data_IF_318698139195
#
_entry.id   IF_318698139195
#
_cell.length_a   1.000
_cell.length_b   1.000
_cell.length_c   1.000
_cell.angle_alpha   90.00
_cell.angle_beta   90.00
_cell.angle_gamma   90.00
#
_symmetry.space_group_name_H-M   'P 1'
#
loop_
_entity.id
_entity.type
_entity.pdbx_description
1 polymer ?
#
# COMPACT_ATOMS: atom_id res chain seq x y z
N UNK A 1 13.40 0.09 9.88
CA UNK A 1 12.35 0.69 10.47
C UNK A 1 10.83 0.23 10.10
N UNK A 2 10.09 0.47 10.67
CA UNK A 2 9.04 -0.81 10.64
C UNK A 2 7.57 0.37 9.38
N UNK A 3 6.96 -0.31 8.83
CA UNK A 3 5.89 0.32 8.01
C UNK A 3 4.99 1.08 8.69
N UNK A 4 4.46 0.41 10.18
CA UNK A 4 3.63 1.16 11.00
C UNK A 4 4.81 2.39 11.78
N UNK A 5 5.84 2.45 12.16
CA UNK A 5 6.78 3.66 12.04
C UNK A 5 6.98 4.56 11.08
N UNK A 6 6.98 4.23 10.03
CA UNK A 6 7.08 5.08 8.81
C UNK A 6 5.18 6.11 8.70
N UNK A 7 4.29 4.50 8.82
CA UNK A 7 3.08 5.89 8.94
C UNK A 7 2.82 6.55 10.04
N UNK A 8 3.27 6.53 11.46
CA UNK A 8 3.28 7.26 12.27
C UNK A 8 4.01 8.35 12.46
N UNK A 9 5.46 8.21 11.48
CA UNK A 9 6.07 9.67 11.35
C UNK A 9 5.25 10.31 9.96
N UNK A 10 4.98 9.95 9.41
CA UNK A 10 4.18 10.37 8.38
C UNK A 10 2.81 11.11 8.83
N UNK A 11 2.09 10.73 9.70
CA UNK A 11 0.99 11.52 10.38
C UNK A 11 1.99 12.41 11.01
N UNK A 12 2.87 11.96 12.35
CA UNK A 12 3.26 13.11 13.00
C UNK A 12 3.59 14.66 11.66
N UNK A 13 3.98 14.19 10.97
CA UNK A 13 4.53 15.36 10.33
C UNK A 13 3.55 16.56 9.63
N UNK A 14 2.60 15.76 9.09
CA UNK A 14 1.00 15.65 8.02
C UNK A 14 0.01 15.81 8.40
N UNK A 15 0.18 15.00 9.20
CA UNK A 15 -1.38 15.03 9.94
C UNK A 15 -1.94 16.12 10.40
N UNK A 16 -2.00 17.10 10.93
CA UNK A 16 -2.25 18.67 10.86
C UNK A 16 -2.84 19.28 9.90
N UNK A 17 -2.16 19.31 8.56
CA UNK A 17 -2.69 19.61 7.27
C UNK A 17 -3.64 18.20 6.31
N UNK A 18 -3.41 17.29 7.21
CA UNK A 18 -4.44 16.08 6.51
C UNK A 18 -5.32 16.49 6.02
N UNK A 19 -6.77 16.74 7.52
CA UNK A 19 -8.16 17.03 7.01
C UNK A 19 -8.54 18.10 6.34
N UNK A 20 -7.25 19.29 6.12
CA UNK A 20 -7.32 20.23 4.84
C UNK A 20 -6.92 19.90 3.18
N UNK A 21 -6.27 19.05 2.88
CA UNK A 21 -5.41 18.97 2.14
C UNK A 21 -6.08 17.21 1.14
N UNK A 22 -6.56 16.18 2.37
CA UNK A 22 -7.50 15.42 2.38
C UNK A 22 -8.68 15.33 3.16
N UNK A 23 -9.92 16.42 2.68
CA UNK A 23 -11.02 16.30 3.90
C UNK A 23 -11.48 14.88 3.86
N UNK A 24 -11.92 13.84 2.32
CA UNK A 24 -12.25 12.87 2.18
C UNK A 24 -11.74 11.89 1.81
N UNK A 25 -12.00 10.83 2.01
CA UNK A 25 -11.62 9.46 1.76
C UNK A 25 -11.71 9.50 0.11
N UNK A 26 -12.94 9.49 -0.67
CA UNK A 26 -12.65 10.07 -1.69
C UNK A 26 -11.49 11.17 -2.59
N UNK A 27 -10.86 11.64 -2.12
CA UNK A 27 -9.92 12.69 -1.79
C UNK A 27 -8.62 12.18 -1.71
N UNK A 28 -8.34 11.10 -0.96
CA UNK A 28 -7.34 10.53 -0.46
C UNK A 28 -7.06 9.54 -1.80
N UNK A 29 -8.63 8.88 -2.35
CA UNK A 29 -7.85 7.62 -3.09
C UNK A 29 -7.66 8.08 -4.60
N UNK A 30 -8.37 9.19 -5.22
CA UNK A 30 -7.77 9.95 -6.12
C UNK A 30 -6.78 10.46 -6.37
N UNK A 31 -5.86 10.27 -5.18
CA UNK A 31 -4.83 11.17 -5.18
C UNK A 31 -3.69 9.97 -5.83
N UNK A 32 -4.06 8.35 -5.21
CA UNK A 32 -3.39 6.85 -5.13
C UNK A 32 -3.41 6.83 -6.49
N UNK A 33 -5.20 7.10 -7.35
CA UNK A 33 -5.38 6.61 -8.52
C UNK A 33 -4.56 7.59 -9.86
N UNK A 34 -4.59 8.92 -9.70
CA UNK A 34 -3.51 9.47 -10.01
C UNK A 34 -2.12 9.03 -10.46
N UNK A 35 -1.54 8.64 -9.20
CA UNK A 35 -0.14 7.85 -9.24
C UNK A 35 -0.36 6.73 -10.12
N UNK A 36 -0.93 5.61 -9.48
CA UNK A 36 -1.53 4.09 -10.25
C UNK A 36 -1.71 4.48 -12.07
N UNK A 37 -2.51 6.25 -12.34
CA UNK A 37 -2.52 6.25 -13.94
C UNK A 37 -1.03 6.75 -14.51
N UNK A 38 -0.20 7.66 -13.97
CA UNK A 38 1.18 7.66 -13.90
C UNK A 38 1.76 6.54 -14.13
N UNK A 39 2.36 5.47 -13.16
CA UNK A 39 3.10 4.09 -13.63
C UNK A 39 2.29 3.58 -14.61
N UNK A 40 0.57 3.56 -14.89
CA UNK A 40 1.10 2.90 -16.29
C UNK A 40 1.19 3.47 -17.57
N UNK A 41 1.56 4.93 -17.43
CA UNK A 41 2.05 5.06 -18.40
C UNK A 41 3.40 5.16 -18.83
N UNK A 42 4.03 4.51 -17.73
CA UNK A 42 5.49 4.77 -17.38
C UNK A 42 5.92 3.41 -17.99
N UNK A 43 4.85 2.50 -17.59
CA UNK A 43 4.79 0.78 -17.94
C UNK A 43 5.01 0.94 -19.79
N UNK A 44 3.85 1.61 -20.31
CA UNK A 44 3.90 1.72 -21.63
C UNK A 44 4.70 2.23 -22.70
N UNK A 45 5.49 3.46 -22.12
CA UNK A 45 6.48 4.26 -22.66
C UNK A 45 8.09 3.23 -22.06
N UNK A 46 7.81 2.26 -21.09
CA UNK A 46 8.75 1.36 -21.13
C UNK A 46 10.12 2.48 -20.45
N UNK A 47 9.71 2.91 -19.21
CA UNK A 47 10.65 3.58 -18.05
C UNK A 47 11.80 2.61 -17.77
N UNK A 48 12.54 3.40 -17.43
CA UNK A 48 13.58 2.56 -16.34
C UNK A 48 13.26 2.36 -14.96
N UNK A 49 13.79 1.62 -13.80
CA UNK A 49 13.59 1.68 -13.00
C UNK A 49 14.19 2.87 -12.07
N UNK A 50 15.19 3.50 -12.68
CA UNK A 50 15.01 5.08 -11.92
C UNK A 50 14.41 5.89 -11.68
N UNK A 51 13.38 5.70 -13.30
CA UNK A 51 12.59 6.91 -13.46
C UNK A 51 10.97 6.40 -12.59
N UNK A 52 10.83 5.18 -12.71
CA UNK A 52 9.78 4.37 -11.94
C UNK A 52 9.91 4.55 -10.22
N UNK A 53 11.28 4.26 -9.83
CA UNK A 53 11.12 4.20 -8.63
C UNK A 53 10.68 5.63 -7.50
N UNK A 54 10.77 6.83 -8.15
CA UNK A 54 10.15 7.64 -7.53
C UNK A 54 8.79 8.22 -6.88
N UNK A 55 7.89 7.33 -8.25
CA UNK A 55 6.72 7.37 -8.35
C UNK A 55 5.98 5.87 -7.28
N UNK A 56 6.58 5.23 -7.63
CA UNK A 56 6.72 4.07 -6.55
C UNK A 56 6.42 4.51 -5.15
N UNK A 57 7.46 5.14 -4.88
CA UNK A 57 7.68 5.48 -3.52
C UNK A 57 6.51 6.57 -3.10
N UNK A 58 6.05 7.34 -3.81
CA UNK A 58 4.93 8.39 -3.69
C UNK A 58 3.62 7.64 -3.99
N UNK A 59 3.65 6.42 -4.32
CA UNK A 59 2.05 5.77 -4.18
C UNK A 59 2.19 5.28 -3.18
N UNK A 60 3.25 4.38 -2.71
CA UNK A 60 3.30 3.46 -1.17
C UNK A 60 3.00 4.63 0.05
N UNK A 61 3.55 5.66 -0.06
CA UNK A 61 3.41 7.02 1.06
C UNK A 61 1.84 7.83 0.76
N UNK A 62 1.55 7.42 -0.36
CA UNK A 62 -0.45 7.96 -0.36
C UNK A 62 -0.69 6.85 0.09
N UNK A 63 -0.48 5.49 0.18
CA UNK A 63 -1.36 4.75 0.45
C UNK A 63 -1.22 4.47 2.13
N UNK A 64 -0.32 5.30 2.60
CA UNK A 64 0.01 5.49 3.92
C UNK A 64 -0.76 7.01 4.50
N UNK A 65 -0.71 7.82 3.62
CA UNK A 65 -1.52 8.80 4.29
C UNK A 65 -3.59 8.50 3.81
N UNK A 66 -4.03 7.18 3.12
CA UNK A 66 -5.27 7.25 3.02
C UNK A 66 -5.14 6.03 4.25
N UNK A 67 -4.31 5.22 4.90
CA UNK A 67 -5.00 4.83 6.01
C UNK A 67 -5.23 5.67 7.37
N UNK A 68 -4.35 6.66 7.37
CA UNK A 68 -5.08 8.10 8.26
C UNK A 68 -6.26 8.36 7.96
N UNK A 69 -7.11 8.19 7.42
CA UNK A 69 -8.50 8.26 7.25
C UNK A 69 -9.40 7.34 8.36
N UNK A 70 -8.42 6.62 8.78
CA UNK A 70 -8.89 6.15 10.59
C UNK A 70 -7.70 6.15 11.69
N UNK A 71 -7.41 6.83 12.53
CA UNK A 71 -6.48 7.81 13.36
C UNK A 71 -6.31 6.25 13.78
N UNK A 72 -6.59 5.05 14.37
CA UNK A 72 -6.61 3.99 15.11
C UNK A 72 -5.50 3.29 14.37
N UNK A 73 -5.95 2.94 12.84
CA UNK A 73 -5.54 1.97 11.70
C UNK A 73 -3.54 1.94 11.80
N UNK A 74 -3.18 0.74 12.08
CA UNK A 74 -1.67 0.89 11.81
C UNK A 74 -1.67 -0.81 10.98
N UNK A 75 -0.77 -0.62 9.85
CA UNK A 75 -1.53 -1.57 8.94
C UNK A 75 -0.22 -2.82 8.89
N UNK A 76 0.62 -2.19 9.85
CA UNK A 76 1.72 -3.47 10.19
C UNK A 76 1.13 -4.80 10.45
N UNK A 77 0.43 -4.93 11.03
CA UNK A 77 -0.19 -6.53 11.70
C UNK A 77 -1.11 -7.22 10.78
N UNK A 78 -1.80 -6.26 9.68
CA UNK A 78 -2.56 -6.65 8.98
C UNK A 78 -1.61 -6.99 7.39
N UNK A 79 -0.73 -6.18 7.40
CA UNK A 79 0.17 -6.97 6.23
C UNK A 79 1.01 -7.89 6.92
N UNK A 80 1.25 -8.16 7.93
CA UNK A 80 1.68 -9.86 8.67
C UNK A 80 0.84 -10.61 8.22
N UNK A 81 -0.40 -10.76 8.61
CA UNK A 81 -1.69 -11.44 8.71
C UNK A 81 -1.87 -11.80 7.59
N UNK A 82 -2.18 -11.14 6.51
CA UNK A 82 -2.32 -11.66 4.66
C UNK A 82 -1.04 -11.73 4.16
N UNK A 83 0.30 -11.03 4.11
CA UNK A 83 1.59 -11.37 3.54
C UNK A 83 3.01 -12.17 4.33
N UNK A 84 2.64 -12.29 5.47
CA UNK A 84 3.64 -12.68 6.57
C UNK A 84 4.35 -14.10 6.28
N UNK A 85 3.37 -15.37 5.99
CA UNK A 85 3.19 -16.61 5.52
C UNK A 85 3.59 -16.95 4.19
N UNK A 86 2.02 -18.24 4.10
CA UNK A 86 2.16 -18.42 2.54
C UNK A 86 1.11 -17.63 1.63
N UNK A 87 0.62 -17.90 0.88
CA UNK A 87 -0.09 -17.35 0.03
C UNK A 87 -1.47 -17.72 0.84
N UNK A 88 -2.72 -16.33 0.84
CA UNK A 88 -4.11 -16.66 1.51
C UNK A 88 -5.03 -17.33 0.73
N UNK A 89 -4.81 -17.45 -0.24
CA UNK A 89 -5.59 -17.95 -1.34
C UNK A 89 -5.41 -19.22 -1.57
N UNK A 90 -3.71 -20.17 -1.47
CA UNK A 90 -3.59 -21.63 -1.86
C UNK A 90 -2.87 -22.03 -0.85
N UNK A 91 -2.10 -21.01 0.11
CA UNK A 91 -1.23 -21.49 1.20
C UNK A 91 -0.11 -22.07 0.85
N UNK A 92 0.46 -21.90 -0.35
CA UNK A 92 1.71 -22.14 -0.68
C UNK A 92 2.64 -21.35 -0.61
N UNK A 93 3.84 -21.46 -0.55
CA UNK A 93 4.88 -20.37 -0.40
C UNK A 93 5.24 -19.61 -1.67
N UNK A 94 5.14 -20.50 -2.78
CA UNK A 94 5.51 -19.94 -4.21
C UNK A 94 3.63 -20.12 -4.52
N UNK A 95 3.18 -18.70 -4.83
CA UNK A 95 1.66 -18.83 -5.19
C UNK A 95 1.31 -19.41 -6.34
N UNK A 96 0.22 -20.49 -6.39
CA UNK A 96 0.05 -21.13 -8.00
C UNK A 96 -1.16 -21.09 -8.00
N UNK A 97 -1.89 -19.75 -7.25
CA UNK A 97 -3.41 -19.42 -7.28
C UNK A 97 -3.51 -19.59 -8.80
N UNK A 98 -4.75 -19.90 -9.47
CA UNK A 98 -5.36 -19.63 -10.68
C UNK A 98 -6.12 -18.25 -10.70
N UNK A 99 -6.66 -17.98 -11.85
CA UNK A 99 -7.49 -16.87 -12.71
C UNK A 99 -9.10 -16.78 -11.30
N UNK A 100 -9.38 -17.87 -10.75
CA UNK A 100 -10.43 -18.05 -9.91
C UNK A 100 -9.46 -18.14 -8.51
N UNK A 101 -9.72 -17.00 -7.55
CA UNK A 101 -9.32 -17.49 -6.80
C UNK A 101 -10.44 -17.62 -5.16
N UNK A 102 -10.49 -18.81 -4.61
CA UNK A 102 -11.70 -19.00 -3.74
C UNK A 102 -11.06 -17.82 -2.59
N UNK A 103 -12.45 -17.90 -1.50
CA UNK A 103 -12.29 -16.55 -0.54
C UNK A 103 -10.83 -16.58 0.24
N UNK A 104 -9.68 -15.34 0.62
CA UNK A 104 -8.62 -15.90 1.03
C UNK A 104 -8.60 -16.09 2.86
N UNK A 105 -8.31 -16.86 3.65
CA UNK A 105 -7.91 -17.49 4.64
C UNK A 105 -6.88 -16.65 5.32
N UNK A 106 -7.24 -15.66 6.49
CA UNK A 106 -6.38 -14.87 6.69
C UNK A 106 -6.00 -15.50 8.47
N UNK A 107 -5.49 -15.05 8.82
CA UNK A 107 -4.84 -15.78 9.96
C UNK A 107 -5.31 -14.45 10.94
N UNK A 108 -5.80 -14.91 12.27
CA UNK A 108 -6.49 -14.08 13.11
C UNK A 108 -5.11 -13.35 13.98
N UNK A 109 -3.73 -13.64 13.96
CA UNK A 109 -2.68 -12.53 14.36
C UNK A 109 -1.49 -13.20 13.31
N UNK A 110 -1.12 -12.01 13.27
CA UNK A 110 -0.05 -12.14 12.21
C UNK A 110 1.65 -13.31 12.96
N UNK A 111 2.34 -13.84 12.56
CA UNK A 111 3.76 -14.19 12.74
C UNK A 111 4.26 -12.99 13.51
N UNK A 112 4.87 -13.29 14.77
CA UNK A 112 5.64 -12.62 15.42
C UNK A 112 6.88 -11.55 14.89
N UNK A 113 7.49 -12.13 13.85
CA UNK A 113 8.57 -11.86 13.27
C UNK A 113 8.47 -10.02 12.05
N UNK A 114 7.16 -10.65 12.09
CA UNK A 114 6.61 -9.77 10.61
C UNK A 114 6.29 -8.14 11.54
N UNK A 115 6.15 -8.41 12.99
CA UNK A 115 5.98 -7.04 13.44
C UNK A 115 6.97 -6.18 13.44
N UNK A 116 8.23 -7.24 13.07
CA UNK A 116 9.72 -6.04 13.04
C UNK A 116 9.69 -5.68 11.31
N UNK A 117 9.44 -6.12 10.13
CA UNK A 117 9.64 -5.72 9.14
C UNK A 117 9.70 -4.41 8.50
N UNK A 118 10.90 -4.03 8.13
CA UNK A 118 10.61 -2.50 7.57
C UNK A 118 9.87 -3.28 5.28
N UNK A 119 10.18 -1.93 5.32
CA UNK A 119 9.92 -1.93 3.36
C UNK A 119 9.99 -3.19 2.59
N UNK A 120 11.41 -2.99 2.98
CA UNK A 120 12.13 -4.27 2.23
C UNK A 120 12.08 -5.45 2.80
N UNK A 121 11.78 -6.22 3.70
CA UNK A 121 11.15 -7.38 4.43
C UNK A 121 10.10 -8.24 3.70
N UNK A 122 9.07 -7.40 3.69
CA UNK A 122 7.84 -7.46 2.68
C UNK A 122 8.19 -7.64 1.66
N UNK A 123 9.25 -6.31 1.07
CA UNK A 123 9.38 -6.82 -0.37
C UNK A 123 9.85 -7.94 -1.17
N UNK A 124 10.79 -8.39 -0.26
CA UNK A 124 11.89 -9.83 -0.50
C UNK A 124 10.52 -10.63 0.12
N UNK A 125 9.54 -10.90 0.90
CA UNK A 125 8.70 -11.94 0.97
C UNK A 125 7.51 -11.90 -0.15
N UNK A 126 7.25 -10.89 -0.44
CA UNK A 126 5.97 -10.89 -1.47
C UNK A 126 6.47 -11.55 -3.37
N UNK A 127 8.58 -10.73 -3.17
CA UNK A 127 9.13 -11.47 -4.39
C UNK A 127 9.25 -12.90 -3.92
N UNK A 128 9.26 -13.75 -2.94
CA UNK A 128 9.24 -14.88 -3.03
C UNK A 128 7.59 -15.75 -3.39
N UNK A 129 6.94 -14.90 -2.98
CA UNK A 129 5.49 -15.51 -3.07
C UNK A 129 5.06 -15.51 -4.71
N UNK A 130 5.32 -14.16 -4.95
CA UNK A 130 4.74 -13.75 -6.51
C UNK A 130 5.44 -13.78 -7.79
N UNK A 131 6.87 -13.21 -7.44
CA UNK A 131 7.85 -13.37 -8.68
C UNK A 131 7.66 -13.56 -9.79
N UNK A 132 7.04 -15.05 -9.53
CA UNK A 132 7.30 -15.84 -10.80
C UNK A 132 6.43 -15.61 -11.38
N UNK A 133 4.83 -15.57 -10.90
CA UNK A 133 3.61 -15.33 -11.32
C UNK A 133 3.78 -13.95 -11.96
N UNK A 134 4.11 -12.69 -11.49
CA UNK A 134 4.23 -11.38 -12.02
C UNK A 134 4.93 -11.40 -13.11
N UNK A 135 6.28 -11.57 -12.32
CA UNK A 135 7.13 -11.88 -13.99
C UNK A 135 6.32 -12.34 -15.52
N UNK A 136 5.57 -13.47 -15.49
CA UNK A 136 5.11 -14.17 -16.73
C UNK A 136 3.88 -12.83 -17.10
N UNK A 137 3.18 -12.28 -16.04
CA UNK A 137 1.78 -11.61 -16.77
C UNK A 137 2.63 -10.16 -17.15
N UNK A 138 4.10 -9.73 -16.44
CA UNK A 138 4.09 -8.55 -16.96
C UNK A 138 3.78 -6.92 -16.12
N UNK A 139 4.67 -6.05 -15.93
CA UNK A 139 4.13 -4.74 -14.97
C UNK A 139 2.80 -4.41 -15.40
N UNK A 140 2.39 -4.68 -17.00
CA UNK A 140 0.50 -3.84 -17.10
C UNK A 140 -0.19 -4.82 -16.46
N UNK A 141 0.20 -5.67 -16.42
CA UNK A 141 -1.26 -6.52 -15.75
C UNK A 141 -0.96 -6.21 -14.26
N UNK A 142 0.46 -6.18 -13.93
CA UNK A 142 0.40 -6.10 -12.16
C UNK A 142 0.03 -3.95 -11.93
N UNK A 143 -0.01 -3.23 -12.82
CA UNK A 143 -0.56 -2.15 -12.70
C UNK A 143 -1.97 -2.18 -12.77
N UNK A 144 -2.77 -2.93 -13.96
CA UNK A 144 -4.37 -3.55 -13.99
C UNK A 144 -4.53 -3.50 -12.46
N UNK A 145 -3.82 -4.31 -11.61
CA UNK A 145 -4.10 -5.33 -10.79
C UNK A 145 -3.99 -4.09 -9.70
N UNK A 146 -3.51 -3.83 -9.86
CA UNK A 146 -3.27 -2.42 -8.49
C UNK A 146 -4.17 -1.50 -8.71
N UNK A 147 -4.87 -1.06 -10.31
CA UNK A 147 -5.68 -0.73 -10.40
C UNK A 147 -7.13 -1.09 -9.82
N UNK A 148 -7.67 -2.52 -9.93
CA UNK A 148 -9.05 -2.82 -9.48
C UNK A 148 -8.47 -3.36 -8.29
N UNK A 149 -7.41 -2.82 -7.26
CA UNK A 149 -7.62 -2.97 -5.80
C UNK A 149 -8.07 -1.52 -5.42
N UNK A 150 -7.97 -0.30 -6.35
CA UNK A 150 -8.90 0.81 -5.57
C UNK A 150 -9.96 0.64 -5.81
N UNK A 151 -10.47 -0.28 -6.68
CA UNK A 151 -12.06 -0.46 -6.84
C UNK A 151 -12.49 -1.36 -5.73
N UNK A 152 -11.67 -2.01 -5.37
CA UNK A 152 -11.96 -3.32 -4.30
C UNK A 152 -12.02 -2.00 -3.12
N UNK A 153 -11.45 -1.13 -3.35
CA UNK A 153 -11.25 -0.15 -1.92
C UNK A 153 -12.61 0.62 -1.56
N UNK A 154 -13.04 1.02 -3.19
CA UNK A 154 -14.42 1.73 -3.55
C UNK A 154 -15.99 0.95 -3.21
N UNK A 155 -15.73 -0.44 -3.39
CA UNK A 155 -16.69 -1.16 -3.34
C UNK A 155 -16.89 -1.66 -1.58
N UNK A 156 -15.61 -1.62 -0.96
CA UNK A 156 -15.88 -2.03 0.47
C UNK A 156 -16.48 -1.16 1.16
N UNK A 157 -16.61 0.56 0.78
CA UNK A 157 -17.32 1.49 1.21
C UNK A 157 -18.70 1.61 0.55
N UNK A 158 -19.23 0.98 -0.41
CA UNK A 158 -20.27 0.54 -0.63
C UNK A 158 -20.94 -0.41 -0.19
N UNK A 159 -20.19 -1.37 0.62
CA UNK A 159 -20.90 -2.49 1.52
C UNK A 159 -21.26 -2.13 2.50
N UNK A 160 -20.24 -1.00 3.33
CA UNK A 160 -20.45 -0.70 4.51
C UNK A 160 -21.45 -0.01 4.70
N UNK A 161 -21.83 1.70 3.66
CA UNK A 161 -22.79 2.29 3.66
C UNK A 161 -24.17 2.04 2.84
N UNK A 162 -23.63 1.25 2.00
CA UNK A 162 -25.52 1.31 0.88
C UNK A 162 -25.48 -0.63 1.31
N UNK A 163 -24.96 -1.27 1.61
CA UNK A 163 -25.50 -2.96 1.91
C UNK A 163 -25.02 -3.17 3.23
N UNK A 164 -24.84 -2.40 3.96
CA UNK A 164 -24.69 -2.76 5.59
C UNK A 164 -24.59 -4.13 6.05
N UNK A 165 -23.80 -4.51 5.11
CA UNK A 165 -22.75 -6.10 5.26
C UNK A 165 -21.89 -6.07 6.54
N UNK A 166 -21.25 -5.05 6.86
CA UNK A 166 -20.43 -4.29 7.77
C UNK A 166 -21.31 -4.25 9.39
N UNK A 167 -21.32 -4.83 10.37
CA UNK A 167 -22.14 -4.92 11.47
C UNK A 167 -21.21 -3.45 12.25
N UNK A 168 -19.80 -3.95 12.31
CA UNK A 168 -19.11 -3.18 14.00
C UNK A 168 -17.62 -2.40 12.54
N UNK A 169 -17.79 -1.50 13.78
CA UNK A 169 -16.56 -0.40 13.40
C UNK A 169 -15.05 -1.40 13.39
N UNK A 170 -15.12 -2.32 14.17
CA UNK A 170 -14.06 -3.35 14.68
C UNK A 170 -13.80 -4.04 12.81
N UNK A 171 -14.97 -4.85 12.00
CA UNK A 171 -14.89 -5.31 10.51
C UNK A 171 -14.48 -4.26 9.28
N UNK A 172 -15.19 -3.31 9.93
CA UNK A 172 -14.86 -1.73 8.89
C UNK A 172 -13.30 -1.72 9.00
N UNK A 173 -12.85 -1.23 10.20
CA UNK A 173 -11.13 -1.17 10.05
C UNK A 173 -10.22 -2.25 9.34
N UNK A 174 -10.74 -3.72 9.90
CA UNK A 174 -9.88 -5.12 9.62
C UNK A 174 -10.12 -4.74 7.39
N UNK A 175 -11.11 -4.95 7.24
CA UNK A 175 -11.58 -5.10 6.24
C UNK A 175 -10.61 -4.00 5.08
N UNK A 176 -11.01 -2.32 5.71
CA UNK A 176 -9.92 -1.46 5.19
C UNK A 176 -8.31 -1.35 5.42
N UNK A 177 -8.31 -2.24 6.28
CA UNK A 177 -7.00 -2.68 6.55
C UNK A 177 -6.08 -3.61 5.64
N UNK A 178 -7.24 -4.39 5.07
CA UNK A 178 -6.45 -5.77 3.88
C UNK A 178 -6.75 -4.73 2.75
N UNK A 179 -7.79 -4.28 2.35
CA UNK A 179 -7.64 -3.31 1.15
C UNK A 179 -6.25 -2.76 1.01
N UNK A 180 -6.33 -1.76 2.17
CA UNK A 180 -4.78 -1.39 1.93
C UNK A 180 -3.16 -1.92 1.87
N UNK A 181 -3.48 -3.16 2.51
CA UNK A 181 -2.66 -4.29 2.50
C UNK A 181 -2.13 -4.35 0.75
N UNK A 182 -3.54 -4.75 0.35
CA UNK A 182 -3.31 -5.27 -1.24
C UNK A 182 -2.91 -4.19 -2.11
N UNK A 183 -3.14 -2.94 -1.79
CA UNK A 183 -2.51 -1.81 -2.20
C UNK A 183 -1.08 -1.69 -2.39
N UNK A 184 -0.63 -1.92 -1.14
CA UNK A 184 0.72 -1.76 -0.44
C UNK A 184 1.27 -3.18 -1.15
N UNK A 185 0.88 -3.88 -1.69
CA UNK A 185 1.20 -5.56 -2.01
C UNK A 185 2.02 -5.50 -3.33
N UNK A 186 0.61 -4.48 -4.21
CA UNK A 186 1.21 -4.50 -5.66
C UNK A 186 2.16 -3.20 -6.00
N UNK A 187 2.51 -2.49 -4.79
CA UNK A 187 3.46 -1.59 -5.34
C UNK A 187 4.82 -2.12 -4.62
N UNK A 188 5.07 -3.24 -3.97
CA UNK A 188 5.83 -3.65 -3.66
C UNK A 188 6.60 -4.66 -4.75
N UNK A 189 5.35 -5.56 -4.97
CA UNK A 189 5.44 -6.43 -6.37
C UNK A 189 5.75 -5.65 -8.05
N UNK A 190 5.27 -4.44 -7.94
CA UNK A 190 5.87 -3.54 -9.02
C UNK A 190 7.64 -3.37 -8.89
N UNK A 191 7.73 -3.04 -7.69
CA UNK A 191 9.16 -2.64 -7.52
C UNK A 191 9.53 -3.79 -7.25
N UNK A 192 9.48 -4.97 -7.24
CA UNK A 192 10.52 -6.71 -7.85
C UNK A 192 10.31 -6.22 -8.72
N UNK A 193 9.47 -6.02 -10.20
CA UNK A 193 9.06 -6.07 -11.56
C UNK A 193 10.05 -5.29 -12.14
N UNK A 194 10.41 -4.36 -11.77
CA UNK A 194 11.02 -2.96 -12.11
C UNK A 194 12.45 -2.95 -11.29
N UNK A 195 13.11 -4.34 -10.58
CA UNK A 195 13.99 -4.38 -9.50
C UNK A 195 14.45 -3.15 -8.45
N UNK A 196 13.14 -2.72 -8.38
CA UNK A 196 13.21 -1.20 -7.71
C UNK A 196 13.63 -1.36 -6.22
N UNK A 197 14.06 -1.07 -5.31
CA UNK A 197 14.74 -1.28 -4.07
C UNK A 197 13.52 -0.08 -3.51
N UNK A 198 12.59 -0.32 -2.77
CA UNK A 198 11.52 0.85 -2.38
C UNK A 198 12.20 1.50 -1.14
N UNK A 199 12.41 0.54 0.01
CA UNK A 199 12.89 0.80 1.28
C UNK A 199 14.17 1.84 0.80
N UNK A 200 14.73 2.10 0.00
CA UNK A 200 16.19 2.62 -0.28
C UNK A 200 15.25 4.47 -0.93
N UNK A 201 14.65 3.98 -1.75
CA UNK A 201 13.95 4.96 -2.26
C UNK A 201 13.44 5.49 -1.60
N UNK A 202 12.43 5.27 -0.53
CA UNK A 202 11.38 5.78 0.80
C UNK A 202 12.60 6.73 1.65
N UNK A 203 13.92 6.17 1.68
CA UNK A 203 15.11 6.65 2.52
C UNK A 203 15.73 7.71 2.04
N UNK A 204 15.61 7.92 0.79
CA UNK A 204 16.27 9.65 0.08
C UNK A 204 15.51 10.35 0.61
N UNK A 205 14.29 10.65 1.59
CA UNK A 205 13.95 11.57 1.87
C UNK A 205 13.79 11.26 3.68
N UNK A 206 14.09 12.95 4.51
CA UNK A 206 13.60 12.61 5.61
C UNK A 206 12.46 12.11 6.18
N UNK A 207 12.34 11.08 7.12
CA UNK A 207 11.89 10.38 7.85
C UNK A 207 10.78 10.86 8.85
N UNK A 208 11.80 12.09 9.60
CA UNK A 208 11.50 12.57 10.70
C UNK A 208 10.65 14.00 11.08
N UNK A 209 11.29 14.62 9.01
CA UNK A 209 10.56 16.35 9.04
C UNK A 209 10.37 15.74 7.77
N UNK A 210 9.49 17.30 7.06
CA UNK A 210 9.13 17.66 6.12
C UNK A 210 10.61 17.66 5.32
N UNK A 211 10.49 17.07 3.78
CA UNK A 211 11.25 17.30 3.10
C UNK A 211 11.57 18.40 2.46
N UNK A 212 10.69 19.33 2.64
CA UNK A 212 10.39 20.81 2.17
C UNK A 212 10.86 21.74 2.96
N UNK A 213 9.93 21.80 3.90
CA UNK A 213 10.61 22.86 5.01
C UNK A 213 11.56 22.40 6.07
N UNK A 214 11.88 21.04 6.53
CA UNK A 214 12.48 20.72 7.29
C UNK A 214 11.72 20.84 8.55
N UNK A 215 10.85 20.72 9.03
CA UNK A 215 9.90 20.89 10.26
C UNK A 215 9.04 19.88 10.61
N UNK A 216 8.69 19.40 11.92
CA UNK A 216 7.58 18.40 12.19
C UNK A 216 7.05 19.06 12.99
N UNK A 217 5.54 19.65 13.65
CA UNK A 217 5.17 19.09 11.70
C UNK A 217 5.47 20.14 10.94
N UNK A 218 4.70 19.75 9.93
CA UNK A 218 5.26 20.40 8.56
C UNK A 218 4.72 21.81 8.38
N UNK A 219 5.13 23.04 8.05
CA UNK A 219 4.74 24.53 8.53
C UNK A 219 4.66 25.22 6.64
N UNK A 220 4.76 24.12 5.88
CA UNK A 220 4.73 24.51 4.24
C UNK A 220 3.23 25.10 3.92
N UNK A 221 3.24 26.21 3.33
CA UNK A 221 2.08 26.51 2.91
C UNK A 221 0.96 25.45 1.91
N UNK A 222 -0.15 25.96 1.73
CA UNK A 222 -1.22 24.80 0.98
C UNK A 222 -0.92 25.34 -0.61
N UNK A 223 -0.74 26.30 -0.93
CA UNK A 223 -0.42 26.51 -2.07
C UNK A 223 0.77 26.61 -2.52
N UNK A 224 1.57 26.44 -3.95
CA UNK A 224 2.58 27.46 -4.02
C UNK A 224 2.74 28.57 -4.75
#
# INVERSE_FOLDING_TARGET
MTIGERSRWLRKIYGGREPYIFPSYGVRTRRISRRVKHLKGMVECGATAEEFAPVLASAFRRVLALSHHDPELNLQPYLGRKYGTTCSYCHQANCTCQTVRPEPEIPAEPPPITLTWGVRQFQDRLRQMYFGRNSQSGAKQAVLKLAAEISELDDFFHSVVELREIATVEQAREQFAFECCDLLAWILGLANLYEVDLEEELNKRPVDRCHVCNKCPCGCPFYK
#
